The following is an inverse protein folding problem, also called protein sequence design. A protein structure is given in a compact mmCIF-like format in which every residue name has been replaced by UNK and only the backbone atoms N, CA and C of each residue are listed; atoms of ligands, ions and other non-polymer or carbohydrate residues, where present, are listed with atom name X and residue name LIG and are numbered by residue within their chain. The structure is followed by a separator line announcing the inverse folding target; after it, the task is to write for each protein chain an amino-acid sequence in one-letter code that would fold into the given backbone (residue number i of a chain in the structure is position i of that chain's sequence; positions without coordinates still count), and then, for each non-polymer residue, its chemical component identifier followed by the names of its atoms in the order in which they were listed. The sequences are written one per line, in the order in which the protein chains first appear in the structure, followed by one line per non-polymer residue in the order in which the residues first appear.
data_IF_440514415507
#
_entry.id   IF_440514415507
#
_cell.length_a   1.000
_cell.length_b   1.000
_cell.length_c   1.000
_cell.angle_alpha   90.00
_cell.angle_beta   90.00
_cell.angle_gamma   90.00
#
_symmetry.space_group_name_H-M   'P 1'
#
loop_
_entity.id
_entity.type
_entity.pdbx_description
1 polymer ?
#
# COMPACT_ATOMS: atom_id res chain seq x y z
N UNK A 1 -39.54 17.87 -15.83
CA UNK A 1 -39.54 16.63 -14.34
C UNK A 1 -38.55 16.82 -13.31
N UNK A 2 -37.22 16.82 -13.56
CA UNK A 2 -36.34 16.18 -12.20
C UNK A 2 -35.60 18.37 -12.02
N UNK A 3 -36.33 18.74 -12.91
CA UNK A 3 -35.63 20.71 -12.52
C UNK A 3 -37.21 20.95 -11.76
N UNK A 4 -38.48 20.98 -11.72
CA UNK A 4 -39.77 21.35 -11.06
C UNK A 4 -39.15 20.76 -9.57
N UNK A 5 -38.82 19.05 -9.42
CA UNK A 5 -39.00 18.94 -8.22
C UNK A 5 -37.77 19.97 -7.96
N UNK A 6 -36.62 20.38 -7.50
CA UNK A 6 -35.55 20.80 -7.55
C UNK A 6 -36.51 22.30 -6.87
N UNK A 7 -36.90 22.61 -7.69
CA UNK A 7 -37.72 24.40 -7.52
C UNK A 7 -38.56 24.42 -6.60
N UNK A 8 -39.39 22.95 -6.33
CA UNK A 8 -40.17 22.88 -5.59
C UNK A 8 -39.55 22.75 -4.03
N UNK A 9 -38.43 22.50 -3.76
CA UNK A 9 -37.63 21.74 -2.33
C UNK A 9 -37.22 23.19 -1.85
N UNK A 10 -37.81 23.13 -0.25
CA UNK A 10 -37.52 24.24 0.24
C UNK A 10 -35.78 24.60 0.44
N UNK A 11 -35.53 25.83 0.58
CA UNK A 11 -34.18 26.51 0.43
C UNK A 11 -33.25 25.59 1.65
N UNK A 12 -34.32 25.22 2.90
CA UNK A 12 -33.54 24.74 3.95
C UNK A 12 -33.47 22.69 3.36
N UNK A 13 -34.49 22.35 3.09
CA UNK A 13 -34.04 20.92 2.33
C UNK A 13 -33.26 20.83 1.56
N UNK A 14 -32.81 21.69 0.35
CA UNK A 14 -32.09 21.90 -0.47
C UNK A 14 -31.19 22.12 -0.13
N UNK A 15 -30.50 23.06 1.09
CA UNK A 15 -28.96 23.48 2.09
C UNK A 15 -29.18 21.74 2.90
N UNK A 16 -29.71 21.16 3.76
CA UNK A 16 -29.67 19.81 4.38
C UNK A 16 -29.39 18.84 3.09
N UNK A 17 -29.79 18.66 2.11
CA UNK A 17 -29.35 17.59 0.84
C UNK A 17 -27.91 18.13 0.55
N UNK A 18 -27.34 19.06 0.45
CA UNK A 18 -25.68 19.52 0.09
C UNK A 18 -25.43 19.02 1.77
N UNK A 19 -25.37 19.21 2.59
CA UNK A 19 -24.83 18.73 3.86
C UNK A 19 -24.60 17.09 3.95
N UNK A 20 -25.92 16.23 3.48
CA UNK A 20 -25.92 14.71 3.61
C UNK A 20 -24.98 14.26 2.33
N UNK A 21 -25.23 15.27 1.37
CA UNK A 21 -24.06 14.98 0.06
C UNK A 21 -23.02 14.98 0.34
N UNK A 22 -22.28 15.81 0.76
CA UNK A 22 -21.31 16.63 1.51
C UNK A 22 -20.36 15.26 2.50
N UNK A 23 -21.42 15.07 3.48
CA UNK A 23 -21.32 13.74 4.36
C UNK A 23 -20.93 12.39 3.62
N UNK A 24 -21.86 12.35 2.80
CA UNK A 24 -21.81 10.90 1.83
C UNK A 24 -20.18 10.98 1.15
N UNK A 25 -20.29 12.37 0.68
CA UNK A 25 -19.05 12.16 -0.73
C UNK A 25 -17.82 11.90 0.26
N UNK A 26 -17.39 12.20 1.99
CA UNK A 26 -16.52 12.30 2.43
C UNK A 26 -16.57 10.66 3.15
N UNK A 27 -17.88 9.89 3.42
CA UNK A 27 -17.92 8.51 3.81
C UNK A 27 -17.58 7.99 2.61
N UNK A 28 -18.14 7.63 1.29
CA UNK A 28 -17.42 7.56 0.13
C UNK A 28 -15.78 6.93 0.36
N UNK A 29 -15.04 8.40 0.17
CA UNK A 29 -13.54 7.88 0.06
C UNK A 29 -13.03 7.01 1.04
N UNK A 30 -13.97 6.74 2.17
CA UNK A 30 -13.23 5.65 2.75
C UNK A 30 -14.02 4.62 2.71
N UNK A 31 -15.35 4.04 2.56
CA UNK A 31 -15.81 3.10 1.78
C UNK A 31 -14.70 2.54 0.67
N UNK A 32 -14.02 3.23 -0.28
CA UNK A 32 -13.77 2.87 -1.34
C UNK A 32 -12.11 2.37 -0.77
N UNK A 33 -11.63 2.90 0.42
CA UNK A 33 -10.06 1.89 0.80
C UNK A 33 -11.00 0.84 1.70
N UNK A 34 -11.89 0.83 2.29
CA UNK A 34 -12.39 -0.44 2.84
C UNK A 34 -12.80 -1.68 1.36
N UNK A 35 -13.22 -0.97 0.16
CA UNK A 35 -13.99 -1.70 -0.39
C UNK A 35 -12.52 -2.08 -1.48
N UNK A 36 -11.47 -1.69 -1.68
CA UNK A 36 -10.30 -1.68 -2.31
C UNK A 36 -9.51 -3.06 -1.62
N UNK A 37 -9.57 -2.72 -0.22
CA UNK A 37 -9.16 -3.85 0.41
C UNK A 37 -9.91 -5.18 0.81
N UNK A 38 -10.70 -5.16 0.81
CA UNK A 38 -12.31 -6.56 0.33
C UNK A 38 -11.78 -7.09 -0.78
N UNK A 39 -11.28 -6.53 -1.70
CA UNK A 39 -10.76 -6.97 -3.44
C UNK A 39 -9.93 -7.88 -3.21
N UNK A 40 -8.93 -7.33 -2.94
CA UNK A 40 -7.60 -7.69 -2.19
C UNK A 40 -7.51 -9.50 -1.40
N UNK A 41 -8.60 -8.95 -0.53
CA UNK A 41 -8.81 -10.22 0.30
C UNK A 41 -9.75 -11.61 -0.39
N UNK A 42 -10.72 -11.33 -0.88
CA UNK A 42 -11.19 -11.84 -1.87
C UNK A 42 -10.52 -12.50 -2.67
N UNK A 43 -9.36 -11.90 -3.54
CA UNK A 43 -7.99 -12.49 -4.18
C UNK A 43 -7.10 -13.44 -3.60
N UNK A 44 -6.55 -12.83 -2.45
CA UNK A 44 -6.02 -13.62 -1.74
C UNK A 44 -6.38 -15.17 -1.43
N UNK A 45 -8.31 -14.90 -0.62
CA UNK A 45 -8.44 -15.56 -0.24
C UNK A 45 -8.95 -17.39 -1.60
N UNK A 46 -9.43 -16.72 -2.83
CA UNK A 46 -9.27 -17.09 -4.15
C UNK A 46 -8.03 -18.09 -4.68
N UNK A 47 -6.90 -17.51 -3.62
CA UNK A 47 -5.50 -18.10 -4.15
C UNK A 47 -5.57 -19.03 -3.20
N UNK A 48 -5.96 -18.89 -1.87
CA UNK A 48 -5.26 -19.78 -0.87
C UNK A 48 -5.77 -21.43 -0.99
N UNK A 49 -6.63 -22.12 -1.94
CA UNK A 49 -6.64 -23.29 -1.54
C UNK A 49 -6.42 -23.84 -3.31
N UNK A 50 -5.51 -22.59 -3.96
CA UNK A 50 -4.86 -23.22 -4.74
C UNK A 50 -3.51 -23.57 -4.77
N UNK A 51 -2.85 -22.82 -3.77
CA UNK A 51 -1.84 -23.05 -2.90
C UNK A 51 -1.73 -24.03 -1.84
N UNK A 52 -2.76 -24.46 -0.94
CA UNK A 52 -2.45 -25.01 -0.27
C UNK A 52 -2.70 -26.62 -1.24
N UNK A 53 -3.39 -26.55 -1.85
CA UNK A 53 -3.27 -28.26 -2.79
C UNK A 53 -2.05 -28.22 -3.62
N UNK A 54 -1.66 -27.45 -3.86
CA UNK A 54 0.29 -27.41 -4.54
C UNK A 54 1.06 -27.52 -4.06
N UNK A 55 1.19 -26.58 -2.88
CA UNK A 55 2.27 -26.75 -1.80
C UNK A 55 2.45 -27.54 -0.50
N UNK A 56 1.37 -28.09 -0.17
CA UNK A 56 1.31 -28.85 0.74
C UNK A 56 0.66 -30.23 0.47
N UNK A 57 -0.03 -30.38 -0.90
CA UNK A 57 -0.65 -31.73 -0.72
C UNK A 57 -2.29 -32.04 -0.32
N UNK A 58 -2.88 -31.08 0.41
CA UNK A 58 -4.32 -30.81 0.24
C UNK A 58 -5.12 -31.28 -0.48
N UNK A 59 -5.77 -32.03 -0.20
CA UNK A 59 -7.15 -32.14 -1.75
C UNK A 59 -8.15 -31.50 -1.14
N UNK A 60 -7.99 -30.19 -0.94
CA UNK A 60 -9.56 -29.06 -0.61
C UNK A 60 -10.22 -29.08 -2.38
N UNK A 61 -11.25 -29.07 -2.00
CA UNK A 61 -12.05 -29.33 -3.45
C UNK A 61 -12.09 -27.94 -4.12
N UNK A 62 -11.83 -27.47 -5.34
CA UNK A 62 -11.56 -26.59 -5.91
C UNK A 62 -12.94 -26.15 -7.08
N UNK A 63 -14.05 -26.00 -6.46
CA UNK A 63 -15.47 -26.33 -6.58
C UNK A 63 -16.18 -24.61 -6.62
N UNK A 64 -16.74 -24.19 -7.80
CA UNK A 64 -17.06 -22.89 -7.48
C UNK A 64 -17.77 -22.63 -6.19
N UNK A 65 -18.54 -23.64 -5.76
CA UNK A 65 -19.08 -23.26 -4.15
C UNK A 65 -18.15 -23.43 -3.28
N UNK A 66 -17.14 -24.37 -3.48
CA UNK A 66 -15.93 -24.06 -2.31
C UNK A 66 -15.33 -23.09 -2.20
N UNK A 67 -14.88 -22.38 -4.00
CA UNK A 67 -14.33 -21.12 -3.64
C UNK A 67 -14.95 -19.88 -3.09
N UNK A 68 -16.27 -19.91 -3.77
CA UNK A 68 -17.02 -19.00 -2.59
C UNK A 68 -17.35 -18.83 -1.57
N UNK A 69 -17.25 -19.82 -1.26
CA UNK A 69 -17.37 -20.44 0.86
C UNK A 69 -15.91 -19.64 1.33
N UNK A 70 -14.85 -20.23 0.69
CA UNK A 70 -13.56 -19.48 1.25
C UNK A 70 -13.47 -17.85 0.84
N UNK A 71 -14.06 -17.35 0.04
CA UNK A 71 -14.25 -15.68 -0.17
C UNK A 71 -15.27 -15.43 0.73
N UNK A 72 -15.90 -15.94 1.42
CA UNK A 72 -17.05 -15.36 1.97
C UNK A 72 -16.58 -15.42 3.55
N UNK A 73 -15.45 -16.83 4.08
CA UNK A 73 -15.14 -16.65 4.75
C UNK A 73 -13.51 -16.05 5.21
N UNK A 74 -13.17 -15.56 4.00
CA UNK A 74 -11.99 -13.83 4.18
C UNK A 74 -12.61 -12.96 4.54
N UNK A 75 -13.71 -12.55 3.62
CA UNK A 75 -14.51 -11.48 3.65
C UNK A 75 -14.80 -11.63 5.62
N UNK A 76 -15.38 -12.43 6.35
CA UNK A 76 -15.76 -12.68 7.38
C UNK A 76 -14.74 -12.15 8.61
N UNK A 77 -13.74 -13.03 8.02
CA UNK A 77 -12.63 -12.97 9.15
C UNK A 77 -11.85 -11.48 9.23
N UNK A 78 -11.81 -11.01 7.46
CA UNK A 78 -11.83 -9.56 7.97
C UNK A 78 -12.84 -8.26 8.22
N UNK A 79 -14.15 -8.93 8.54
CA UNK A 79 -15.16 -7.79 9.09
C UNK A 79 -14.48 -7.79 10.70
N UNK A 80 -14.22 -8.96 10.93
CA UNK A 80 -14.46 -9.83 12.53
C UNK A 80 -12.84 -8.38 13.17
N UNK A 81 -11.98 -8.76 11.95
CA UNK A 81 -10.92 -7.68 12.38
C UNK A 81 -11.27 -6.19 12.59
N UNK A 82 -11.66 -5.94 11.17
CA UNK A 82 -12.26 -4.66 11.64
C UNK A 82 -13.03 -4.24 12.51
N UNK A 83 -14.30 -4.81 13.20
CA UNK A 83 -14.80 -4.86 14.26
C UNK A 83 -13.66 -4.75 15.68
N UNK A 84 -12.89 -5.64 15.74
CA UNK A 84 -11.98 -5.70 16.57
C UNK A 84 -11.10 -4.35 16.78
N UNK A 85 -10.64 -4.15 15.43
CA UNK A 85 -9.78 -2.52 15.30
C UNK A 85 -10.03 -1.81 15.75
N UNK A 86 -12.13 -1.33 15.39
CA UNK A 86 -12.72 -0.82 15.81
C UNK A 86 -12.90 -0.65 17.25
N UNK A 87 -13.07 -1.26 17.63
CA UNK A 87 -13.01 -1.85 19.62
C UNK A 87 -11.93 -1.16 20.04
N UNK A 88 -10.59 -1.81 19.50
CA UNK A 88 -9.36 -1.15 20.24
C UNK A 88 -9.28 0.72 20.03
N UNK A 89 -9.65 1.25 18.84
CA UNK A 89 -9.64 2.41 19.03
C UNK A 89 -10.44 3.11 20.02
N UNK A 90 -11.77 3.12 20.15
CA UNK A 90 -12.43 3.47 20.82
C UNK A 90 -11.78 2.99 22.51
N UNK A 91 -11.85 1.91 22.95
CA UNK A 91 -10.48 1.53 23.74
C UNK A 91 -9.69 2.44 24.39
N UNK A 92 -8.78 2.90 23.30
CA UNK A 92 -7.53 3.62 23.20
C UNK A 92 -7.84 4.92 23.30
N UNK A 93 -8.89 5.47 23.09
CA UNK A 93 -9.24 6.78 22.93
C UNK A 93 -10.20 6.77 24.45
N UNK A 94 -10.87 5.89 24.65
CA UNK A 94 -11.60 5.91 26.54
C UNK A 94 -10.13 6.41 27.45
N UNK A 95 -9.13 5.19 27.30
CA UNK A 95 -8.16 5.23 28.42
C UNK A 95 -7.18 6.64 28.01
N UNK A 96 -7.38 7.32 26.98
CA UNK A 96 -6.48 8.53 26.96
C UNK A 96 -7.56 9.69 27.41
N UNK A 97 -8.70 9.75 27.44
CA UNK A 97 -9.85 10.33 28.26
C UNK A 97 -9.38 10.58 29.63
N UNK A 98 -9.83 8.65 30.04
CA UNK A 98 -9.77 8.60 31.22
C UNK A 98 -8.40 8.64 31.95
N UNK A 99 -7.31 8.67 31.39
CA UNK A 99 -5.93 9.14 31.72
C UNK A 99 -5.87 11.26 32.09
N UNK A 100 -6.61 11.81 31.56
CA UNK A 100 -6.88 13.10 31.41
C UNK A 100 -7.76 13.75 32.59
N UNK A 101 -8.96 13.18 32.95
CA UNK A 101 -9.65 13.19 33.82
C UNK A 101 -9.14 12.42 35.40
N UNK A 102 -8.58 11.28 35.35
CA UNK A 102 -8.15 11.05 36.37
C UNK A 102 -7.08 12.22 36.96
N UNK A 103 -7.06 12.94 38.17
CA UNK A 103 -6.37 13.50 38.66
C UNK A 103 -4.83 12.53 39.09
N UNK A 104 -4.01 13.10 39.09
CA UNK A 104 -2.09 12.34 39.78
C UNK A 104 -2.88 11.97 41.23
N UNK A 105 -3.88 11.16 41.14
CA UNK A 105 -3.74 10.13 42.44
C UNK A 105 -2.49 9.98 42.85
N UNK A 106 -1.53 9.95 44.09
CA UNK A 106 -0.63 9.30 44.76
C UNK A 106 -0.69 7.64 44.10
N UNK A 107 0.17 7.34 43.22
CA UNK A 107 0.23 5.63 43.18
C UNK A 107 0.13 5.37 44.75
N UNK A 108 -0.62 5.10 45.32
CA UNK A 108 -0.45 4.32 46.23
C UNK A 108 -0.07 2.70 46.28
N UNK A 109 1.65 2.84 46.10
CA UNK A 109 2.42 1.90 45.66
C UNK A 109 1.47 0.60 46.97
N UNK A 110 1.18 -0.61 46.36
CA UNK A 110 1.41 -1.45 46.95
C UNK A 110 2.63 -2.08 47.28
N UNK A 111 3.07 -2.02 49.41
CA UNK A 111 3.69 -2.41 49.81
C UNK A 111 4.01 -3.99 48.90
N UNK A 112 4.79 -4.13 48.50
CA UNK A 112 5.37 -5.20 47.94
C UNK A 112 6.96 -5.20 48.26
N UNK A 113 7.53 -5.38 48.65
CA UNK A 113 9.35 -6.15 48.93
C UNK A 113 9.94 -5.62 48.58
N UNK A 114 11.54 -5.09 49.35
CA UNK A 114 12.49 -4.31 49.20
C UNK A 114 13.42 -5.00 47.98
N UNK A 115 13.27 -5.03 46.45
CA UNK A 115 14.31 -5.46 46.52
C UNK A 115 15.11 -5.47 44.71
N UNK A 116 13.95 -4.21 44.36
CA UNK A 116 13.85 -3.86 42.50
C UNK A 116 14.52 -2.51 42.29
N UNK A 117 14.95 -1.58 43.19
CA UNK A 117 15.61 -0.81 42.95
C UNK A 117 16.86 -0.41 41.93
N UNK A 118 17.76 -1.60 42.00
CA UNK A 118 19.05 -1.59 41.51
C UNK A 118 18.61 -2.14 39.72
N UNK A 119 17.70 -2.56 39.45
CA UNK A 119 17.57 -3.32 37.89
C UNK A 119 17.16 -1.89 36.94
N UNK A 120 16.62 -0.74 37.83
CA UNK A 120 15.61 0.17 37.39
C UNK A 120 16.79 1.11 36.75
N UNK A 121 17.93 1.13 37.22
CA UNK A 121 19.26 2.18 36.94
C UNK A 121 20.01 1.49 35.64
N UNK A 122 20.19 0.10 35.78
CA UNK A 122 20.61 -0.63 34.21
C UNK A 122 19.61 -0.12 32.90
N UNK A 123 18.59 -0.54 33.14
CA UNK A 123 17.57 -0.18 32.29
C UNK A 123 17.59 1.31 31.38
N UNK A 124 17.20 1.64 32.42
CA UNK A 124 17.62 3.46 31.87
C UNK A 124 18.74 3.69 31.57
N UNK A 125 20.20 2.82 32.13
CA UNK A 125 21.82 3.02 30.87
C UNK A 125 21.42 2.37 29.59
N UNK A 126 20.75 1.38 29.56
CA UNK A 126 21.06 0.64 28.84
C UNK A 126 19.85 1.67 27.44
N UNK A 127 18.92 2.20 28.07
CA UNK A 127 17.49 2.64 27.21
C UNK A 127 18.72 4.13 26.63
N UNK A 128 19.45 5.29 27.21
CA UNK A 128 20.23 6.11 26.47
C UNK A 128 21.54 5.16 25.27
N UNK A 129 21.74 4.22 25.76
CA UNK A 129 23.03 3.56 25.05
C UNK A 129 22.62 3.37 23.55
N UNK A 130 20.78 2.72 23.89
CA UNK A 130 20.43 2.23 22.35
C UNK A 130 20.22 3.44 21.48
N UNK A 131 19.75 4.71 22.13
CA UNK A 131 19.41 5.88 21.57
C UNK A 131 20.33 6.80 21.03
N UNK A 132 21.60 6.73 21.39
CA UNK A 132 23.09 7.00 20.93
C UNK A 132 23.21 5.87 19.97
N UNK A 133 22.93 5.04 19.65
CA UNK A 133 23.54 3.94 18.74
C UNK A 133 22.45 4.29 17.99
N UNK A 134 21.51 4.44 17.84
CA UNK A 134 20.44 4.88 16.72
C UNK A 134 20.68 6.06 16.10
N UNK A 135 20.94 7.03 16.99
CA UNK A 135 21.73 8.58 16.06
C UNK A 135 22.93 8.40 15.77
N UNK A 136 23.46 7.32 15.87
CA UNK A 136 25.20 7.06 14.77
C UNK A 136 24.31 6.41 13.71
N UNK A 137 23.64 5.22 14.12
CA UNK A 137 23.30 4.83 12.53
C UNK A 137 22.82 5.71 11.85
N UNK A 138 21.55 6.41 12.51
CA UNK A 138 20.74 7.10 11.20
C UNK A 138 22.21 8.42 10.61
N UNK A 139 22.88 8.53 10.78
CA UNK A 139 23.94 9.74 10.56
C UNK A 139 24.89 8.71 9.47
N UNK A 140 25.15 7.75 10.00
CA UNK A 140 25.73 6.69 9.02
C UNK A 140 25.33 6.70 7.61
N UNK A 141 23.72 6.69 8.08
CA UNK A 141 22.81 6.28 6.84
C UNK A 141 22.60 7.35 5.80
N UNK A 142 22.73 8.80 6.50
CA UNK A 142 22.51 10.10 6.00
C UNK A 142 23.37 10.29 5.09
N UNK A 143 25.03 9.99 5.68
CA UNK A 143 26.34 10.10 5.05
C UNK A 143 26.43 9.30 3.83
N UNK A 144 25.80 7.71 3.80
CA UNK A 144 25.80 6.90 2.62
C UNK A 144 24.63 7.41 1.67
N UNK A 145 23.99 8.02 2.21
CA UNK A 145 22.97 8.70 0.94
C UNK A 145 23.23 9.77 0.79
N UNK A 146 24.19 10.70 0.94
CA UNK A 146 25.22 12.10 0.67
C UNK A 146 25.92 11.71 -0.56
N UNK A 147 26.64 10.23 -0.05
CA UNK A 147 28.23 9.99 -0.58
C UNK A 147 27.32 9.12 -2.28
N UNK A 148 26.24 8.33 -2.30
CA UNK A 148 25.72 7.95 -3.04
C UNK A 148 25.23 9.19 -4.32
N UNK A 149 24.29 10.10 -3.69
CA UNK A 149 24.01 11.41 -4.64
C UNK A 149 25.08 11.87 -4.83
N UNK A 150 26.50 12.30 -4.34
CA UNK A 150 27.58 12.70 -5.10
C UNK A 150 28.10 12.02 -6.24
N UNK A 151 28.20 10.83 -5.89
CA UNK A 151 28.62 9.58 -7.11
C UNK A 151 28.12 9.52 -8.35
N UNK A 152 26.54 9.69 -8.08
CA UNK A 152 25.56 10.01 -9.18
C UNK A 152 25.84 11.53 -9.99
N UNK A 153 25.87 12.27 -9.47
CA UNK A 153 26.51 13.73 -9.87
C UNK A 153 27.74 13.38 -10.72
N UNK A 154 28.78 13.33 -10.61
CA UNK A 154 30.31 12.93 -11.36
C UNK A 154 30.01 12.21 -12.11
N UNK A 155 28.86 11.20 -12.21
CA UNK A 155 29.21 9.93 -13.25
C UNK A 155 27.92 10.69 -14.41
N UNK A 156 26.82 11.62 -14.08
CA UNK A 156 26.20 12.48 -14.87
C UNK A 156 27.25 13.46 -15.52
N UNK A 157 27.83 14.08 -14.86
CA UNK A 157 29.00 15.30 -15.52
C UNK A 157 30.20 14.51 -16.62
N UNK A 158 30.16 13.26 -16.30
CA UNK A 158 31.08 12.57 -16.91
C UNK A 158 30.72 12.24 -18.88
N UNK A 159 29.42 11.84 -18.36
CA UNK A 159 28.65 11.43 -19.64
C UNK A 159 28.18 12.36 -20.38
N UNK A 160 28.09 13.36 -19.84
CA UNK A 160 27.92 14.81 -21.01
C UNK A 160 28.60 15.35 -21.32
N UNK A 161 30.26 15.24 -21.16
CA UNK A 161 31.51 15.24 -22.01
C UNK A 161 31.64 14.59 -22.77
N UNK A 162 31.20 12.90 -22.45
CA UNK A 162 31.53 11.91 -23.37
C UNK A 162 30.87 11.98 -24.61
N UNK A 163 29.57 12.48 -24.50
CA UNK A 163 28.52 12.80 -25.24
C UNK A 163 28.70 14.03 -26.00
N UNK A 164 28.92 15.26 -25.63
CA UNK A 164 29.47 16.11 -26.49
C UNK A 164 30.82 15.97 -27.24
N UNK A 165 31.57 14.97 -27.13
CA UNK A 165 32.75 14.22 -27.99
C UNK A 165 32.38 13.69 -28.85
N UNK A 166 31.06 12.84 -28.85
CA UNK A 166 30.53 11.90 -30.23
C UNK A 166 29.75 12.77 -30.74
N UNK A 167 29.10 13.72 -30.51
CA UNK A 167 28.44 14.86 -31.55
C UNK A 167 29.58 15.69 -32.25
N UNK A 168 30.62 16.13 -32.01
CA UNK A 168 31.55 16.54 -32.81
C UNK A 168 32.58 15.52 -33.78
N UNK A 169 32.11 14.45 -33.42
CA UNK A 169 32.50 13.27 -34.59
C UNK A 169 31.57 13.04 -35.51
N UNK A 170 30.34 12.96 -35.33
CA UNK A 170 29.25 13.03 -36.51
C UNK A 170 29.09 13.62 -37.41
N UNK A 171 29.71 14.47 -37.58
CA UNK A 171 29.29 15.71 -38.76
C UNK A 171 31.00 15.71 -39.60
N UNK A 172 31.28 14.72 -40.48
CA UNK A 172 32.51 14.64 -41.50
C UNK A 172 31.29 15.07 -42.53
N UNK A 173 31.12 16.37 -42.66
CA UNK A 173 30.01 17.14 -44.25
C UNK A 173 30.67 15.90 -45.39
N UNK A 174 29.56 15.18 -45.28
CA UNK A 174 29.64 14.45 -46.87
C UNK A 174 28.49 14.51 -47.81
N UNK A 175 28.61 15.08 -48.56
CA UNK A 175 27.60 15.57 -49.73
C UNK A 175 26.60 14.35 -50.08
N UNK A 176 25.32 13.66 -50.35
CA UNK A 176 25.35 12.34 -50.44
C UNK A 176 24.48 12.66 -51.30
N UNK A 177 24.57 12.38 -52.24
CA UNK A 177 23.90 11.69 -53.92
C UNK A 177 22.96 10.48 -53.60
N UNK A 178 21.57 11.24 -53.58
CA UNK A 178 20.39 10.35 -53.66
C UNK A 178 19.91 8.78 -54.50
N UNK A 179 20.08 7.85 -55.04
CA UNK A 179 19.05 6.94 -55.08
C UNK A 179 18.49 6.00 -54.66
N UNK A 180 16.80 5.72 -54.86
CA UNK A 180 15.76 4.71 -54.38
C UNK A 180 16.29 3.65 -54.46
N UNK A 181 16.00 2.95 -53.28
CA UNK A 181 15.75 1.71 -53.02
C UNK A 181 14.16 0.86 -53.14
N UNK A 182 13.88 -0.04 -53.98
CA UNK A 182 13.09 -0.90 -53.93
C UNK A 182 12.87 -1.18 -53.22
N UNK A 183 11.55 -1.47 -52.59
CA UNK A 183 10.75 -2.63 -51.56
C UNK A 183 9.92 -3.21 -51.63
N UNK A 184 10.14 -4.52 -50.91
CA UNK A 184 9.96 -6.20 -51.63
C UNK A 184 9.15 -6.35 -50.56
N UNK A 185 7.57 -6.81 -50.28
CA UNK A 185 6.60 -6.66 -48.69
C UNK A 185 7.00 -8.48 -48.48
N UNK A 186 7.43 -8.43 -47.10
CA UNK A 186 6.81 -9.62 -46.50
C UNK A 186 6.06 -10.24 -46.09
N UNK A 187 6.06 -11.89 -46.14
CA UNK A 187 4.88 -12.46 -46.18
C UNK A 187 4.22 -12.62 -44.98
N UNK A 188 2.32 -12.86 -45.00
CA UNK A 188 1.78 -12.72 -43.75
C UNK A 188 1.26 -14.24 -43.54
N UNK A 189 1.91 -14.96 -42.59
CA UNK A 189 1.64 -15.76 -41.54
C UNK A 189 0.02 -15.70 -41.02
N UNK A 190 -0.36 -17.09 -41.87
CA UNK A 190 -2.03 -17.42 -41.29
C UNK A 190 -1.66 -18.36 -39.96
N UNK A 191 -2.14 -18.01 -39.12
CA UNK A 191 -2.48 -19.13 -38.17
C UNK A 191 -3.73 -20.04 -37.72
N UNK A 192 -3.70 -21.04 -38.28
CA UNK A 192 -5.09 -21.97 -37.89
C UNK A 192 -4.98 -22.50 -36.45
N UNK A 193 -6.84 -22.00 -36.02
CA UNK A 193 -7.13 -22.41 -34.62
C UNK A 193 -7.34 -23.84 -35.19
N UNK A 194 -7.00 -24.57 -33.93
CA UNK A 194 -7.92 -26.13 -33.52
C UNK A 194 -8.99 -26.04 -32.58
N UNK A 195 -9.61 -26.51 -33.14
CA UNK A 195 -10.88 -26.76 -32.12
C UNK A 195 -10.70 -27.67 -31.36
N UNK A 196 -11.04 -27.71 -29.47
CA UNK A 196 -10.76 -29.15 -29.01
C UNK A 196 -11.98 -29.85 -29.00
N UNK A 197 -12.28 -30.70 -29.20
CA UNK A 197 -13.71 -31.92 -29.50
C UNK A 197 -13.82 -32.30 -27.53
N UNK A 198 -14.84 -31.92 -27.44
CA UNK A 198 -15.15 -32.14 -26.02
C UNK A 198 -15.24 -33.95 -25.73
N UNK A 199 -15.12 -34.28 -24.63
CA UNK A 199 -15.78 -35.79 -24.06
C UNK A 199 -16.67 -35.77 -23.29
N UNK A 200 -17.75 -36.67 -23.31
CA UNK A 200 -18.95 -36.53 -22.97
C UNK A 200 -17.88 -37.56 -21.70
#
# INVERSE_FOLDING_TARGET
MAFEFLSSLDTMTAFLLLVIFILFVFSMKKVFSVLMNLVVIGAVSLLFPVVMNRFFGFDIPIDSDSLISFVLLGIGVYFVYLVAKSLYKVLGMAERAGKKYMPKGKKEEPEREPEEKADNKKYKEMEKELKEREKELAKKEHEIQWKSKLQKEKKRSDWTKEYASLEEAKHPKKEVKTRPAIIEPLPVIEHKRKKKKGKK
#
